data_IF_888228330522
#
_entry.id   IF_888228330522
#
_cell.length_a   1.000
_cell.length_b   1.000
_cell.length_c   1.000
_cell.angle_alpha   90.00
_cell.angle_beta   90.00
_cell.angle_gamma   90.00
#
_symmetry.space_group_name_H-M   'P 1'
#
loop_
_entity.id
_entity.type
_entity.pdbx_description
1 polymer ?
2 non-polymer ?
3 water ?
#
# COMPACT_ATOMS: atom_id res chain seq x y z
N UNK A 9 -7.86 -19.06 -14.23
CA UNK A 9 -6.42 -18.73 -13.96
C UNK A 9 -5.74 -17.81 -14.98
N UNK A 10 -4.81 -16.99 -14.50
CA UNK A 10 -4.06 -16.12 -15.37
C UNK A 10 -2.74 -16.77 -15.78
N UNK A 11 -2.46 -16.75 -17.07
CA UNK A 11 -1.20 -17.19 -17.59
C UNK A 11 -0.22 -16.03 -17.52
N UNK A 12 0.78 -16.15 -16.66
CA UNK A 12 1.74 -15.10 -16.42
C UNK A 12 2.77 -14.98 -17.53
N UNK A 13 3.28 -13.76 -17.71
CA UNK A 13 4.34 -13.51 -18.67
C UNK A 13 5.65 -14.01 -18.08
N UNK A 14 6.42 -14.69 -18.94
CA UNK A 14 7.70 -15.23 -18.54
C UNK A 14 8.74 -14.13 -18.63
N UNK A 15 9.82 -14.33 -17.88
CA UNK A 15 10.94 -13.44 -17.85
C UNK A 15 10.62 -12.04 -17.28
N UNK A 16 9.60 -11.97 -16.45
CA UNK A 16 9.20 -10.75 -15.74
C UNK A 16 8.84 -11.23 -14.35
N UNK A 17 8.87 -10.32 -13.38
CA UNK A 17 8.51 -10.73 -12.02
C UNK A 17 7.14 -11.40 -11.94
N UNK A 18 7.09 -12.54 -11.25
CA UNK A 18 5.87 -13.30 -11.05
C UNK A 18 5.37 -13.12 -9.63
N UNK A 19 4.09 -12.78 -9.51
CA UNK A 19 3.56 -12.64 -8.15
C UNK A 19 3.68 -13.91 -7.36
N UNK A 20 4.13 -13.81 -6.11
CA UNK A 20 4.25 -14.95 -5.23
C UNK A 20 2.90 -15.38 -4.70
N UNK A 21 1.96 -14.43 -4.62
CA UNK A 21 0.56 -14.69 -4.20
C UNK A 21 -0.33 -13.72 -4.98
N UNK A 22 -1.55 -14.13 -5.28
CA UNK A 22 -2.50 -13.28 -5.97
C UNK A 22 -3.91 -13.56 -5.56
N UNK A 23 -4.74 -12.53 -5.53
CA UNK A 23 -6.15 -12.64 -5.39
C UNK A 23 -6.81 -11.88 -6.55
N UNK A 24 -7.59 -12.60 -7.34
CA UNK A 24 -8.29 -11.99 -8.46
C UNK A 24 -9.81 -12.10 -8.34
N UNK A 25 -10.46 -10.95 -8.45
CA UNK A 25 -11.93 -10.79 -8.49
C UNK A 25 -12.48 -11.80 -9.51
N UNK A 26 -13.31 -12.76 -9.07
CA UNK A 26 -13.90 -13.79 -9.94
C UNK A 26 -14.80 -13.29 -11.05
N UNK A 27 -15.27 -12.06 -10.93
CA UNK A 27 -16.18 -11.48 -11.88
C UNK A 27 -15.45 -10.97 -13.09
N UNK A 28 -14.13 -10.76 -13.02
CA UNK A 28 -13.36 -10.32 -14.19
C UNK A 28 -13.26 -11.49 -15.17
N UNK A 29 -13.39 -11.21 -16.47
CA UNK A 29 -13.16 -12.21 -17.49
C UNK A 29 -11.69 -12.60 -17.48
N UNK A 30 -11.38 -13.77 -18.01
CA UNK A 30 -9.99 -14.15 -18.15
C UNK A 30 -9.16 -13.09 -18.82
N UNK A 31 -9.67 -12.54 -19.91
CA UNK A 31 -8.95 -11.52 -20.65
C UNK A 31 -8.76 -10.28 -19.77
N UNK A 32 -9.81 -9.85 -19.07
CA UNK A 32 -9.65 -8.63 -18.20
C UNK A 32 -8.63 -8.86 -17.10
N UNK A 33 -8.72 -10.00 -16.44
CA UNK A 33 -7.76 -10.30 -15.36
C UNK A 33 -6.32 -10.38 -15.89
N UNK A 34 -6.15 -11.00 -17.04
CA UNK A 34 -4.81 -11.22 -17.63
C UNK A 34 -4.18 -9.88 -18.02
N UNK A 35 -4.96 -8.99 -18.62
CA UNK A 35 -4.33 -7.74 -19.02
C UNK A 35 -3.93 -6.84 -17.82
N UNK A 36 -4.66 -6.92 -16.72
CA UNK A 36 -4.29 -6.22 -15.51
C UNK A 36 -3.05 -6.82 -14.86
N UNK A 37 -2.98 -8.15 -14.78
CA UNK A 37 -1.81 -8.81 -14.18
C UNK A 37 -0.56 -8.53 -15.04
N UNK A 38 -0.70 -8.61 -16.36
CA UNK A 38 0.40 -8.37 -17.28
C UNK A 38 0.89 -6.93 -17.19
N UNK A 39 0.01 -5.97 -16.98
CA UNK A 39 0.47 -4.57 -16.84
C UNK A 39 1.31 -4.46 -15.59
N UNK A 40 0.85 -5.12 -14.53
CA UNK A 40 1.62 -5.12 -13.27
C UNK A 40 2.97 -5.77 -13.47
N UNK A 41 3.00 -6.91 -14.18
CA UNK A 41 4.26 -7.60 -14.42
C UNK A 41 5.25 -6.70 -15.18
N UNK A 42 4.77 -6.00 -16.20
CA UNK A 42 5.62 -5.13 -17.02
C UNK A 42 6.09 -3.95 -16.22
N UNK A 43 5.22 -3.41 -15.37
CA UNK A 43 5.55 -2.30 -14.54
C UNK A 43 6.67 -2.71 -13.57
N UNK A 44 6.55 -3.86 -12.91
CA UNK A 44 7.65 -4.28 -12.01
C UNK A 44 8.87 -4.84 -12.76
N UNK A 45 8.71 -5.34 -13.97
CA UNK A 45 9.88 -5.62 -14.86
C UNK A 45 10.68 -4.34 -15.12
N UNK A 46 9.98 -3.23 -15.35
CA UNK A 46 10.65 -1.98 -15.57
C UNK A 46 11.41 -1.58 -14.30
N UNK A 47 10.75 -1.61 -13.15
CA UNK A 47 11.46 -1.26 -11.92
C UNK A 47 12.62 -2.22 -11.65
N UNK A 48 12.49 -3.49 -12.04
CA UNK A 48 13.59 -4.43 -11.82
C UNK A 48 14.76 -4.20 -12.78
N UNK A 49 14.46 -3.79 -14.01
CA UNK A 49 15.45 -3.72 -15.09
C UNK A 49 15.86 -2.33 -15.59
N UNK A 50 14.99 -1.35 -15.47
CA UNK A 50 15.24 -0.04 -16.08
C UNK A 50 15.07 -0.03 -17.59
N UNK A 51 14.51 -1.07 -18.19
CA UNK A 51 14.34 -1.11 -19.67
C UNK A 51 13.23 -0.16 -20.11
N UNK A 52 13.62 1.02 -20.58
CA UNK A 52 12.66 2.08 -20.93
C UNK A 52 11.67 1.73 -22.04
N UNK A 53 11.99 0.75 -22.88
CA UNK A 53 11.06 0.33 -23.93
C UNK A 53 9.78 -0.31 -23.35
N UNK A 54 9.82 -0.70 -22.08
CA UNK A 54 8.61 -1.25 -21.39
C UNK A 54 7.58 -0.17 -21.12
N UNK A 55 8.04 1.04 -20.92
CA UNK A 55 7.13 2.12 -20.50
C UNK A 55 5.89 2.33 -21.40
N UNK A 56 6.10 2.56 -22.69
CA UNK A 56 4.90 2.68 -23.49
C UNK A 56 4.06 1.40 -23.64
N UNK A 57 4.59 0.25 -23.25
CA UNK A 57 3.76 -0.95 -23.29
C UNK A 57 2.98 -1.11 -22.00
N UNK A 58 3.26 -0.26 -21.00
CA UNK A 58 2.78 -0.49 -19.62
C UNK A 58 1.88 0.62 -19.09
N UNK A 59 2.28 1.87 -19.33
CA UNK A 59 1.54 3.03 -18.87
C UNK A 59 1.05 3.88 -20.06
N UNK A 60 -0.01 4.65 -19.84
CA UNK A 60 -0.55 5.51 -20.89
C UNK A 60 0.34 6.73 -20.98
N UNK A 61 0.26 7.43 -22.11
CA UNK A 61 1.20 8.54 -22.34
C UNK A 61 1.01 9.65 -21.32
N UNK A 62 -0.21 9.75 -20.77
CA UNK A 62 -0.58 10.74 -19.77
C UNK A 62 -0.58 10.21 -18.33
N UNK A 63 0.18 9.14 -18.10
CA UNK A 63 0.35 8.54 -16.76
C UNK A 63 0.62 9.59 -15.67
N UNK A 64 -0.06 9.46 -14.53
CA UNK A 64 0.01 10.45 -13.48
C UNK A 64 0.20 9.78 -12.11
N UNK A 65 1.27 10.17 -11.44
CA UNK A 65 1.58 9.69 -10.09
C UNK A 65 0.95 10.68 -9.11
N UNK A 66 -0.03 10.19 -8.36
CA UNK A 66 -0.66 10.99 -7.33
C UNK A 66 0.17 11.18 -6.07
N UNK A 67 1.28 10.45 -5.94
CA UNK A 67 2.06 10.46 -4.71
C UNK A 67 3.56 10.56 -5.07
N UNK A 68 3.91 11.67 -5.71
CA UNK A 68 5.17 11.79 -6.41
C UNK A 68 6.26 12.05 -5.39
N UNK A 69 7.28 11.16 -5.28
CA UNK A 69 8.38 11.45 -4.36
C UNK A 69 9.04 12.81 -4.60
N UNK A 70 9.54 13.47 -3.55
CA UNK A 70 10.14 14.80 -3.74
C UNK A 70 11.32 14.59 -4.68
N UNK A 71 11.40 15.44 -5.69
CA UNK A 71 12.46 15.39 -6.67
C UNK A 71 12.14 14.58 -7.92
N UNK A 72 11.13 13.72 -7.87
CA UNK A 72 10.78 12.93 -9.03
C UNK A 72 9.89 13.77 -9.95
N UNK A 73 10.25 13.89 -11.24
CA UNK A 73 9.37 14.52 -12.20
C UNK A 73 8.05 13.79 -12.36
N UNK A 74 7.00 14.51 -12.70
CA UNK A 74 5.72 13.89 -12.98
C UNK A 74 5.80 13.12 -14.31
N UNK A 75 4.97 12.08 -14.44
CA UNK A 75 4.76 11.40 -15.72
C UNK A 75 5.74 10.32 -16.11
N UNK A 76 5.65 9.93 -17.37
CA UNK A 76 6.56 8.91 -17.89
C UNK A 76 8.04 9.33 -17.77
N UNK A 77 8.36 10.62 -17.90
CA UNK A 77 9.75 11.05 -17.82
C UNK A 77 10.30 10.85 -16.41
N UNK A 78 9.40 10.86 -15.43
CA UNK A 78 9.76 10.60 -14.03
C UNK A 78 10.03 9.15 -13.72
N UNK A 79 9.40 8.25 -14.47
CA UNK A 79 9.71 6.83 -14.35
C UNK A 79 11.17 6.54 -14.80
N UNK A 80 11.53 7.13 -15.91
CA UNK A 80 12.89 7.03 -16.46
C UNK A 80 13.92 7.65 -15.53
N UNK A 81 13.58 8.80 -14.98
CA UNK A 81 14.46 9.48 -14.03
C UNK A 81 14.75 8.62 -12.80
N UNK A 82 13.69 8.08 -12.21
CA UNK A 82 13.77 7.31 -10.97
C UNK A 82 14.62 6.04 -11.09
N UNK A 83 14.43 5.31 -12.18
CA UNK A 83 15.17 4.08 -12.43
C UNK A 83 16.68 4.35 -12.51
N UNK A 84 17.07 5.39 -13.25
CA UNK A 84 18.47 5.74 -13.41
C UNK A 84 19.05 6.33 -12.13
N UNK A 85 18.25 7.18 -11.45
CA UNK A 85 18.70 7.90 -10.26
C UNK A 85 18.99 6.89 -9.15
N UNK A 86 18.09 5.94 -8.94
CA UNK A 86 18.30 4.92 -7.93
C UNK A 86 19.61 4.13 -8.13
N UNK A 87 19.89 3.72 -9.36
CA UNK A 87 21.08 2.91 -9.68
C UNK A 87 22.41 3.62 -9.52
N UNK A 88 22.40 4.95 -9.43
CA UNK A 88 23.60 5.69 -9.13
C UNK A 88 24.14 5.43 -7.68
N UNK A 89 23.24 5.11 -6.75
CA UNK A 89 23.60 4.79 -5.37
C UNK A 89 23.53 3.28 -5.07
N UNK A 90 22.51 2.59 -5.59
CA UNK A 90 22.32 1.14 -5.37
C UNK A 90 22.10 0.44 -6.70
N UNK A 91 23.17 0.24 -7.46
CA UNK A 91 23.00 -0.48 -8.72
C UNK A 91 22.70 -1.97 -8.55
N UNK A 92 23.14 -2.60 -7.45
CA UNK A 92 22.75 -3.99 -7.21
C UNK A 92 21.41 -4.02 -6.47
N UNK A 93 20.34 -3.93 -7.25
CA UNK A 93 18.97 -3.87 -6.76
C UNK A 93 18.06 -4.77 -7.62
N UNK A 94 17.06 -5.37 -6.97
CA UNK A 94 16.16 -6.35 -7.58
C UNK A 94 14.78 -6.17 -6.98
N UNK A 95 13.75 -6.30 -7.82
CA UNK A 95 12.35 -6.09 -7.42
C UNK A 95 11.54 -7.39 -7.64
N UNK A 96 10.79 -7.82 -6.63
CA UNK A 96 9.90 -8.97 -6.69
C UNK A 96 8.48 -8.58 -6.24
N UNK A 97 7.48 -9.20 -6.83
CA UNK A 97 6.09 -8.98 -6.47
C UNK A 97 5.68 -10.03 -5.42
N UNK A 98 5.48 -9.57 -4.19
CA UNK A 98 5.04 -10.44 -3.13
C UNK A 98 3.55 -10.77 -3.18
N UNK A 99 2.72 -9.84 -3.58
CA UNK A 99 1.29 -10.10 -3.58
C UNK A 99 0.65 -9.12 -4.57
N UNK A 100 -0.34 -9.62 -5.31
CA UNK A 100 -1.10 -8.84 -6.25
C UNK A 100 -2.60 -9.04 -6.03
N UNK A 101 -3.33 -7.95 -5.77
CA UNK A 101 -4.81 -8.00 -5.50
C UNK A 101 -5.52 -7.28 -6.65
N UNK A 102 -6.35 -8.03 -7.39
CA UNK A 102 -6.94 -7.50 -8.64
C UNK A 102 -8.46 -7.40 -8.53
N UNK A 103 -9.02 -6.19 -8.62
CA UNK A 103 -10.47 -6.01 -8.45
C UNK A 103 -10.96 -4.78 -9.15
N UNK A 104 -12.08 -4.90 -9.85
CA UNK A 104 -12.63 -3.78 -10.63
C UNK A 104 -11.58 -3.29 -11.62
N UNK A 105 -11.18 -2.02 -11.56
CA UNK A 105 -10.15 -1.47 -12.42
C UNK A 105 -8.86 -1.17 -11.66
N UNK A 106 -8.68 -1.77 -10.48
CA UNK A 106 -7.57 -1.46 -9.58
C UNK A 106 -6.72 -2.69 -9.30
N UNK A 107 -5.41 -2.45 -9.15
CA UNK A 107 -4.47 -3.52 -8.79
C UNK A 107 -3.66 -3.02 -7.60
N UNK A 108 -3.58 -3.80 -6.53
CA UNK A 108 -2.66 -3.48 -5.44
C UNK A 108 -1.50 -4.42 -5.55
N UNK A 109 -0.29 -3.89 -5.53
CA UNK A 109 0.92 -4.70 -5.51
C UNK A 109 1.70 -4.44 -4.25
N UNK A 110 2.20 -5.52 -3.63
CA UNK A 110 3.13 -5.40 -2.54
C UNK A 110 4.47 -5.91 -3.05
N UNK A 111 5.48 -5.07 -2.97
CA UNK A 111 6.80 -5.35 -3.53
C UNK A 111 7.90 -5.56 -2.49
N UNK A 112 8.92 -6.35 -2.86
CA UNK A 112 10.14 -6.47 -2.06
C UNK A 112 11.29 -6.02 -2.95
N UNK A 113 12.15 -5.16 -2.41
CA UNK A 113 13.34 -4.69 -3.10
C UNK A 113 14.53 -5.16 -2.28
N UNK A 114 15.45 -5.88 -2.92
CA UNK A 114 16.60 -6.43 -2.23
C UNK A 114 17.87 -6.20 -3.03
N UNK A 115 18.99 -6.13 -2.32
CA UNK A 115 20.27 -5.95 -2.98
C UNK A 115 21.37 -5.69 -1.96
N UNK A 116 22.36 -4.88 -2.35
CA UNK A 116 23.41 -4.56 -1.45
C UNK A 116 23.88 -3.15 -1.68
N UNK A 117 24.53 -2.59 -0.68
CA UNK A 117 25.10 -1.25 -0.74
C UNK A 117 26.27 -1.33 0.18
N UNK A 118 27.43 -0.94 -0.33
CA UNK A 118 28.67 -1.16 0.35
C UNK A 118 28.73 -2.61 0.78
N UNK A 119 29.05 -2.89 2.03
CA UNK A 119 29.14 -4.27 2.46
C UNK A 119 27.87 -4.60 3.24
N UNK A 120 26.73 -4.04 2.84
CA UNK A 120 25.52 -4.18 3.65
C UNK A 120 24.34 -4.64 2.80
N UNK A 121 23.44 -5.42 3.42
CA UNK A 121 22.21 -5.89 2.78
C UNK A 121 21.14 -4.79 2.71
N UNK A 122 20.51 -4.67 1.54
CA UNK A 122 19.41 -3.77 1.29
C UNK A 122 18.19 -4.67 1.22
N UNK A 123 17.13 -4.30 1.92
CA UNK A 123 15.92 -5.08 1.92
C UNK A 123 14.80 -4.20 2.44
N UNK A 124 13.94 -3.74 1.56
CA UNK A 124 12.82 -2.89 1.95
C UNK A 124 11.63 -3.21 1.08
N UNK A 125 10.46 -2.80 1.55
CA UNK A 125 9.23 -3.07 0.83
C UNK A 125 8.47 -1.82 0.34
N UNK A 126 7.50 -2.05 -0.56
CA UNK A 126 6.66 -0.97 -1.09
C UNK A 126 5.25 -1.53 -1.28
N UNK A 127 4.27 -0.64 -1.28
CA UNK A 127 2.88 -0.99 -1.67
C UNK A 127 2.41 0.05 -2.69
N UNK A 128 1.83 -0.42 -3.80
CA UNK A 128 1.36 0.46 -4.86
C UNK A 128 -0.07 0.14 -5.18
N UNK A 129 -0.84 1.16 -5.49
CA UNK A 129 -2.20 1.00 -5.99
C UNK A 129 -2.17 1.55 -7.43
N UNK A 130 -2.51 0.68 -8.36
CA UNK A 130 -2.51 1.01 -9.79
C UNK A 130 -3.93 1.07 -10.35
N UNK A 131 -4.25 2.09 -11.15
CA UNK A 131 -5.51 2.17 -11.87
C UNK A 131 -5.20 1.74 -13.30
N UNK A 132 -5.90 0.71 -13.76
CA UNK A 132 -5.64 0.12 -15.10
C UNK A 132 -6.85 0.27 -15.99
N UNK A 133 -6.67 0.80 -17.20
CA UNK A 133 -7.77 0.96 -18.16
C UNK A 133 -7.29 0.34 -19.46
N UNK A 134 -8.06 -0.58 -20.01
CA UNK A 134 -7.72 -1.22 -21.26
C UNK A 134 -6.29 -1.75 -21.26
N UNK A 135 -5.87 -2.37 -20.17
CA UNK A 135 -4.57 -3.00 -20.13
C UNK A 135 -3.36 -2.13 -19.92
N UNK A 136 -3.58 -0.83 -19.66
CA UNK A 136 -2.49 0.05 -19.28
C UNK A 136 -2.77 0.83 -18.00
N UNK A 137 -1.70 1.15 -17.28
CA UNK A 137 -1.79 1.85 -16.01
C UNK A 137 -1.95 3.34 -16.34
N UNK A 138 -3.02 3.96 -15.86
CA UNK A 138 -3.25 5.38 -16.12
C UNK A 138 -2.75 6.29 -15.00
N UNK A 139 -2.75 5.78 -13.77
CA UNK A 139 -2.36 6.57 -12.61
C UNK A 139 -2.02 5.64 -11.43
N UNK A 140 -1.32 6.17 -10.44
CA UNK A 140 -1.03 5.37 -9.28
C UNK A 140 -0.85 6.18 -8.02
N UNK A 141 -0.83 5.43 -6.94
CA UNK A 141 -0.60 5.89 -5.57
C UNK A 141 0.32 4.84 -4.98
N UNK A 142 1.48 5.25 -4.47
CA UNK A 142 2.44 4.27 -4.04
C UNK A 142 3.29 4.81 -2.93
N UNK A 143 3.90 3.89 -2.19
CA UNK A 143 4.80 4.27 -1.08
C UNK A 143 5.88 3.22 -0.92
N UNK A 144 7.13 3.68 -0.85
CA UNK A 144 8.29 2.80 -0.65
C UNK A 144 8.74 3.11 0.73
N UNK A 145 9.26 2.12 1.45
CA UNK A 145 9.70 2.37 2.84
C UNK A 145 11.08 3.02 2.82
N UNK A 146 11.10 4.31 2.46
CA UNK A 146 12.34 5.06 2.25
C UNK A 146 13.13 5.34 3.52
N UNK A 147 12.44 5.46 4.65
CA UNK A 147 13.15 5.67 5.92
C UNK A 147 14.02 4.40 6.20
N UNK A 148 13.42 3.22 6.03
CA UNK A 148 14.13 1.95 6.21
C UNK A 148 15.32 1.90 5.26
N UNK A 149 15.10 2.18 3.98
CA UNK A 149 16.24 2.29 3.04
C UNK A 149 17.35 3.27 3.47
N UNK A 150 17.00 4.49 3.83
CA UNK A 150 17.99 5.49 4.22
C UNK A 150 18.77 5.02 5.46
N UNK A 151 18.07 4.29 6.32
CA UNK A 151 18.69 3.72 7.50
C UNK A 151 19.70 2.65 7.08
N UNK A 152 19.27 1.80 6.15
CA UNK A 152 20.14 0.75 5.60
C UNK A 152 21.34 1.31 4.86
N UNK A 153 21.16 2.49 4.25
CA UNK A 153 22.22 3.17 3.52
C UNK A 153 23.13 3.94 4.45
N UNK A 154 22.84 3.93 5.74
CA UNK A 154 23.62 4.67 6.69
C UNK A 154 23.41 6.18 6.66
N UNK A 155 22.34 6.64 5.99
CA UNK A 155 22.09 8.07 5.88
C UNK A 155 21.35 8.64 7.10
N UNK A 156 20.35 7.90 7.57
CA UNK A 156 19.54 8.28 8.73
C UNK A 156 19.89 7.34 9.90
N UNK A 157 19.82 7.86 11.13
CA UNK A 157 20.05 7.05 12.32
C UNK A 157 18.86 6.10 12.55
N UNK B 9 -25.83 -3.10 -2.30
CA UNK B 9 -24.61 -2.47 -1.73
C UNK B 9 -24.47 -2.79 -0.23
N UNK B 10 -23.31 -2.42 0.31
CA UNK B 10 -23.02 -2.58 1.73
C UNK B 10 -23.57 -1.35 2.48
N UNK B 11 -24.22 -1.58 3.62
CA UNK B 11 -24.65 -0.51 4.49
C UNK B 11 -23.48 -0.22 5.44
N UNK B 12 -22.88 0.96 5.29
CA UNK B 12 -21.72 1.35 6.07
C UNK B 12 -22.10 1.59 7.51
N UNK B 13 -21.15 1.35 8.39
CA UNK B 13 -21.34 1.70 9.79
C UNK B 13 -21.31 3.25 9.92
N UNK B 14 -22.34 3.81 10.56
CA UNK B 14 -22.40 5.23 10.86
C UNK B 14 -21.37 5.53 11.96
N UNK B 15 -20.97 6.78 12.05
CA UNK B 15 -20.01 7.25 13.05
C UNK B 15 -18.63 6.58 13.03
N UNK B 16 -18.24 6.05 11.88
CA UNK B 16 -16.91 5.51 11.65
C UNK B 16 -16.53 6.00 10.27
N UNK B 17 -15.24 6.03 9.93
CA UNK B 17 -14.82 6.60 8.65
C UNK B 17 -15.49 5.98 7.44
N UNK B 18 -16.01 6.82 6.57
CA UNK B 18 -16.67 6.41 5.34
C UNK B 18 -15.64 6.51 4.19
N UNK B 19 -15.43 5.39 3.45
CA UNK B 19 -14.50 5.49 2.32
C UNK B 19 -14.89 6.54 1.28
N UNK B 20 -13.95 7.38 0.82
CA UNK B 20 -14.29 8.35 -0.22
C UNK B 20 -14.50 7.66 -1.55
N UNK B 21 -13.84 6.54 -1.76
CA UNK B 21 -13.99 5.76 -2.99
C UNK B 21 -13.91 4.30 -2.56
N UNK B 22 -14.59 3.43 -3.26
CA UNK B 22 -14.62 2.01 -2.90
C UNK B 22 -14.83 1.13 -4.10
N UNK B 23 -14.16 -0.02 -4.12
CA UNK B 23 -14.40 -1.07 -5.10
C UNK B 23 -14.58 -2.38 -4.37
N UNK B 24 -15.69 -3.09 -4.63
CA UNK B 24 -15.98 -4.33 -3.95
C UNK B 24 -16.19 -5.48 -4.91
N UNK B 25 -15.54 -6.59 -4.62
CA UNK B 25 -15.69 -7.84 -5.36
C UNK B 25 -17.18 -8.22 -5.34
N UNK B 26 -17.83 -8.22 -6.51
CA UNK B 26 -19.26 -8.51 -6.51
C UNK B 26 -19.66 -9.96 -6.34
N UNK B 27 -18.72 -10.88 -6.24
CA UNK B 27 -19.05 -12.28 -6.00
C UNK B 27 -19.29 -12.55 -4.51
N UNK B 28 -18.88 -11.61 -3.68
CA UNK B 28 -19.06 -11.72 -2.25
C UNK B 28 -20.54 -11.54 -1.91
N UNK B 29 -21.04 -12.31 -0.97
CA UNK B 29 -22.41 -12.18 -0.54
C UNK B 29 -22.56 -10.85 0.18
N UNK B 30 -23.81 -10.39 0.35
CA UNK B 30 -24.01 -9.14 1.09
C UNK B 30 -23.44 -9.24 2.51
N UNK B 31 -23.61 -10.37 3.17
CA UNK B 31 -23.05 -10.57 4.51
C UNK B 31 -21.53 -10.46 4.55
N UNK B 32 -20.88 -11.16 3.62
CA UNK B 32 -19.40 -11.20 3.49
C UNK B 32 -18.81 -9.87 3.16
N UNK B 33 -19.38 -9.21 2.19
CA UNK B 33 -18.85 -7.93 1.80
C UNK B 33 -19.00 -6.93 2.95
N UNK B 34 -20.15 -6.95 3.61
CA UNK B 34 -20.42 -6.03 4.74
C UNK B 34 -19.44 -6.22 5.86
N UNK B 35 -19.21 -7.48 6.21
CA UNK B 35 -18.35 -7.73 7.31
C UNK B 35 -16.92 -7.32 6.99
N UNK B 36 -16.52 -7.41 5.72
CA UNK B 36 -15.14 -6.99 5.35
C UNK B 36 -15.02 -5.48 5.41
N UNK B 37 -16.02 -4.80 4.88
CA UNK B 37 -16.06 -3.32 4.89
C UNK B 37 -16.16 -2.83 6.34
N UNK B 38 -17.02 -3.48 7.14
CA UNK B 38 -17.13 -3.15 8.56
C UNK B 38 -15.82 -3.31 9.34
N UNK B 39 -15.09 -4.40 9.09
CA UNK B 39 -13.78 -4.59 9.73
C UNK B 39 -12.83 -3.42 9.44
N UNK B 40 -12.77 -3.00 8.18
CA UNK B 40 -11.89 -1.89 7.82
C UNK B 40 -12.40 -0.61 8.49
N UNK B 41 -13.71 -0.39 8.56
CA UNK B 41 -14.21 0.85 9.17
C UNK B 41 -13.81 0.93 10.65
N UNK B 42 -13.89 -0.20 11.35
CA UNK B 42 -13.52 -0.29 12.77
C UNK B 42 -12.03 -0.05 12.94
N UNK B 43 -11.25 -0.62 12.04
CA UNK B 43 -9.80 -0.46 12.10
C UNK B 43 -9.41 1.02 11.99
N UNK B 44 -10.00 1.72 11.04
CA UNK B 44 -9.69 3.15 10.86
C UNK B 44 -10.35 4.08 11.85
N UNK B 45 -11.49 3.66 12.43
CA UNK B 45 -12.10 4.33 13.54
C UNK B 45 -11.12 4.24 14.75
N UNK B 46 -10.51 3.08 14.92
CA UNK B 46 -9.50 2.90 15.98
C UNK B 46 -8.33 3.85 15.74
N UNK B 47 -7.81 3.91 14.52
CA UNK B 47 -6.70 4.82 14.27
C UNK B 47 -7.14 6.28 14.39
N UNK B 48 -8.41 6.56 14.10
CA UNK B 48 -8.94 7.95 14.18
C UNK B 48 -9.23 8.36 15.62
N UNK B 49 -9.61 7.41 16.48
CA UNK B 49 -10.03 7.71 17.86
C UNK B 49 -9.13 7.16 18.98
N UNK B 50 -8.34 6.12 18.73
CA UNK B 50 -7.59 5.49 19.81
C UNK B 50 -8.39 4.73 20.87
N UNK B 51 -9.65 4.43 20.59
CA UNK B 51 -10.49 3.70 21.54
C UNK B 51 -10.12 2.26 21.54
N UNK B 52 -9.42 1.86 22.60
CA UNK B 52 -8.84 0.53 22.68
C UNK B 52 -9.87 -0.60 22.69
N UNK B 53 -11.09 -0.32 23.15
CA UNK B 53 -12.14 -1.35 23.07
C UNK B 53 -12.44 -1.84 21.65
N UNK B 54 -12.09 -1.05 20.64
CA UNK B 54 -12.31 -1.50 19.28
C UNK B 54 -11.40 -2.68 18.84
N UNK B 55 -10.27 -2.86 19.53
CA UNK B 55 -9.26 -3.83 19.11
C UNK B 55 -9.80 -5.24 19.06
N UNK B 56 -10.32 -5.77 20.18
CA UNK B 56 -10.87 -7.13 20.09
C UNK B 56 -12.06 -7.26 19.13
N UNK B 57 -12.74 -6.15 18.86
CA UNK B 57 -13.84 -6.18 17.88
C UNK B 57 -13.38 -6.23 16.43
N UNK B 58 -12.14 -5.87 16.18
CA UNK B 58 -11.64 -5.66 14.84
C UNK B 58 -10.61 -6.66 14.40
N UNK B 59 -9.71 -7.07 15.30
CA UNK B 59 -8.63 -7.98 14.93
C UNK B 59 -8.72 -9.25 15.78
N UNK B 60 -8.15 -10.34 15.29
CA UNK B 60 -8.14 -11.60 16.07
C UNK B 60 -7.10 -11.58 17.19
N UNK B 61 -7.23 -12.51 18.12
CA UNK B 61 -6.29 -12.57 19.24
C UNK B 61 -4.88 -12.83 18.69
N UNK B 62 -4.74 -13.49 17.53
CA UNK B 62 -3.40 -13.77 16.99
C UNK B 62 -2.99 -12.81 15.87
N UNK B 63 -3.56 -11.59 15.87
CA UNK B 63 -3.22 -10.55 14.91
C UNK B 63 -1.71 -10.42 14.74
N UNK B 64 -1.24 -10.43 13.50
CA UNK B 64 0.19 -10.33 13.20
C UNK B 64 0.45 -9.25 12.15
N UNK B 65 1.33 -8.31 12.50
CA UNK B 65 1.81 -7.25 11.62
C UNK B 65 3.09 -7.73 10.94
N UNK B 66 3.00 -7.94 9.62
CA UNK B 66 4.14 -8.38 8.83
C UNK B 66 5.18 -7.29 8.57
N UNK B 67 4.82 -6.03 8.85
CA UNK B 67 5.63 -4.85 8.57
C UNK B 67 5.78 -4.02 9.83
N UNK B 68 6.19 -4.70 10.89
CA UNK B 68 6.17 -4.15 12.26
C UNK B 68 7.20 -3.05 12.42
N UNK B 69 6.77 -1.79 12.65
CA UNK B 69 7.78 -0.75 12.90
C UNK B 69 8.69 -1.08 14.07
N UNK B 70 9.98 -0.67 13.99
CA UNK B 70 10.97 -0.96 15.01
C UNK B 70 10.50 -0.46 16.37
N UNK B 71 10.56 -1.32 17.38
CA UNK B 71 10.09 -0.97 18.72
C UNK B 71 8.60 -1.04 18.98
N UNK B 72 7.78 -1.36 17.98
CA UNK B 72 6.38 -1.61 18.25
C UNK B 72 6.18 -3.06 18.66
N UNK B 73 5.43 -3.30 19.75
CA UNK B 73 5.13 -4.69 20.09
C UNK B 73 4.40 -5.40 18.97
N UNK B 74 4.64 -6.70 18.80
CA UNK B 74 3.86 -7.51 17.83
C UNK B 74 2.48 -7.75 18.48
N UNK B 75 1.47 -7.94 17.64
CA UNK B 75 0.13 -8.27 18.10
C UNK B 75 -0.76 -7.14 18.55
N UNK B 76 -1.85 -7.53 19.18
CA UNK B 76 -2.82 -6.58 19.67
C UNK B 76 -2.21 -5.53 20.59
N UNK B 77 -1.22 -5.87 21.42
CA UNK B 77 -0.62 -4.87 22.32
C UNK B 77 0.11 -3.76 21.54
N UNK B 78 0.61 -4.12 20.37
CA UNK B 78 1.27 -3.15 19.50
C UNK B 78 0.31 -2.12 18.94
N UNK B 79 -0.96 -2.50 18.76
CA UNK B 79 -1.97 -1.56 18.28
C UNK B 79 -2.27 -0.51 19.34
N UNK B 80 -2.36 -0.93 20.59
CA UNK B 80 -2.54 -0.01 21.73
C UNK B 80 -1.42 0.98 21.81
N UNK B 81 -0.20 0.44 21.80
CA UNK B 81 1.06 1.17 21.85
C UNK B 81 1.15 2.21 20.76
N UNK B 82 0.89 1.77 19.53
CA UNK B 82 1.00 2.67 18.38
C UNK B 82 0.03 3.87 18.42
N UNK B 83 -1.23 3.59 18.78
CA UNK B 83 -2.24 4.62 18.84
C UNK B 83 -1.95 5.63 19.94
N UNK B 84 -1.51 5.16 21.10
CA UNK B 84 -1.16 6.12 22.13
C UNK B 84 0.03 6.93 21.72
N UNK B 85 1.02 6.26 21.12
CA UNK B 85 2.20 7.00 20.66
C UNK B 85 1.95 8.06 19.58
N UNK B 86 1.14 7.73 18.59
CA UNK B 86 0.72 8.70 17.60
C UNK B 86 0.02 9.87 18.28
N UNK B 87 -0.78 9.60 19.31
CA UNK B 87 -1.43 10.70 20.05
C UNK B 87 -0.54 11.55 20.94
N UNK B 88 0.58 10.99 21.35
CA UNK B 88 1.61 11.80 22.02
C UNK B 88 2.18 12.88 21.13
N UNK B 89 2.55 12.49 19.90
CA UNK B 89 3.09 13.45 18.91
C UNK B 89 2.03 14.30 18.20
N UNK B 90 0.85 13.72 17.99
CA UNK B 90 -0.26 14.42 17.29
C UNK B 90 -1.56 14.17 18.06
N UNK B 91 -1.74 14.93 19.14
CA UNK B 91 -2.93 14.73 19.97
C UNK B 91 -4.28 14.74 19.25
N UNK B 92 -4.41 15.50 18.17
CA UNK B 92 -5.67 15.62 17.45
C UNK B 92 -5.63 14.88 16.12
N UNK B 93 -4.83 13.82 16.03
CA UNK B 93 -4.70 13.11 14.77
C UNK B 93 -6.09 12.61 14.30
N UNK B 94 -6.31 12.66 12.99
CA UNK B 94 -7.53 12.31 12.32
C UNK B 94 -7.18 11.38 11.15
N UNK B 95 -7.96 10.31 10.94
CA UNK B 95 -7.71 9.32 9.87
C UNK B 95 -8.92 9.29 8.96
N UNK B 96 -8.70 9.44 7.65
CA UNK B 96 -9.74 9.28 6.63
C UNK B 96 -9.33 8.19 5.63
N UNK B 97 -10.33 7.45 5.20
CA UNK B 97 -10.21 6.40 4.18
C UNK B 97 -10.47 7.00 2.80
N UNK B 98 -9.40 7.15 2.03
CA UNK B 98 -9.48 7.69 0.67
C UNK B 98 -10.00 6.73 -0.34
N UNK B 99 -9.61 5.45 -0.22
CA UNK B 99 -10.01 4.41 -1.19
C UNK B 99 -9.95 3.09 -0.43
N UNK B 100 -10.92 2.23 -0.72
CA UNK B 100 -11.05 0.90 -0.11
C UNK B 100 -11.33 -0.10 -1.21
N UNK B 101 -10.50 -1.14 -1.27
CA UNK B 101 -10.51 -2.15 -2.36
C UNK B 101 -10.67 -3.53 -1.71
N UNK B 102 -11.83 -4.18 -1.90
CA UNK B 102 -12.19 -5.41 -1.20
C UNK B 102 -12.33 -6.57 -2.23
N UNK B 103 -11.53 -7.61 -2.04
CA UNK B 103 -11.51 -8.75 -2.96
C UNK B 103 -11.07 -10.03 -2.26
N UNK B 104 -11.81 -11.11 -2.47
CA UNK B 104 -11.54 -12.38 -1.82
C UNK B 104 -11.53 -12.14 -0.31
N UNK B 105 -10.40 -12.42 0.33
CA UNK B 105 -10.23 -12.28 1.78
C UNK B 105 -9.35 -11.08 2.14
N UNK B 106 -9.08 -10.22 1.17
CA UNK B 106 -8.11 -9.12 1.35
C UNK B 106 -8.82 -7.77 1.17
N UNK B 107 -8.25 -6.77 1.84
CA UNK B 107 -8.70 -5.37 1.74
C UNK B 107 -7.50 -4.46 1.62
N UNK B 108 -7.48 -3.58 0.60
CA UNK B 108 -6.51 -2.49 0.55
C UNK B 108 -7.19 -1.20 1.00
N UNK B 109 -6.55 -0.48 1.91
CA UNK B 109 -6.99 0.85 2.29
C UNK B 109 -5.92 1.86 1.94
N UNK B 110 -6.32 3.00 1.36
CA UNK B 110 -5.42 4.16 1.23
C UNK B 110 -5.96 5.22 2.16
N UNK B 111 -5.12 5.67 3.10
CA UNK B 111 -5.50 6.56 4.20
C UNK B 111 -4.84 7.94 4.14
N UNK B 112 -5.51 8.94 4.69
CA UNK B 112 -4.90 10.26 4.91
C UNK B 112 -4.94 10.57 6.42
N UNK B 113 -3.80 10.95 6.96
CA UNK B 113 -3.67 11.32 8.38
C UNK B 113 -3.34 12.80 8.46
N UNK B 114 -4.09 13.55 9.29
CA UNK B 114 -3.88 14.99 9.48
C UNK B 114 -4.01 15.38 10.95
N UNK B 115 -3.35 16.49 11.30
CA UNK B 115 -3.43 17.02 12.63
C UNK B 115 -2.38 18.07 12.85
N UNK B 116 -2.13 18.35 14.12
CA UNK B 116 -1.12 19.32 14.56
C UNK B 116 -0.20 18.73 15.63
N UNK B 117 1.10 18.94 15.46
CA UNK B 117 2.12 18.62 16.44
C UNK B 117 2.66 19.95 16.94
N UNK B 118 2.14 20.39 18.08
CA UNK B 118 2.51 21.68 18.66
C UNK B 118 2.22 22.79 17.63
N UNK B 119 3.25 23.40 17.07
CA UNK B 119 3.07 24.52 16.15
C UNK B 119 3.28 24.11 14.70
N UNK B 120 3.18 22.80 14.43
CA UNK B 120 3.41 22.26 13.09
C UNK B 120 2.25 21.45 12.58
N UNK B 121 1.82 21.69 11.34
CA UNK B 121 0.77 20.90 10.73
C UNK B 121 1.31 19.57 10.27
N UNK B 122 0.52 18.53 10.48
CA UNK B 122 0.86 17.19 10.05
C UNK B 122 -0.10 16.75 8.93
N UNK B 123 0.46 16.15 7.89
CA UNK B 123 -0.34 15.71 6.73
C UNK B 123 0.40 14.63 5.95
N UNK B 124 0.01 13.39 6.14
CA UNK B 124 0.71 12.29 5.48
C UNK B 124 -0.27 11.20 5.15
N UNK B 125 0.10 10.34 4.21
CA UNK B 125 -0.76 9.25 3.79
C UNK B 125 -0.14 7.89 4.12
N UNK B 126 -0.97 6.86 3.95
CA UNK B 126 -0.58 5.51 4.21
C UNK B 126 -1.32 4.55 3.33
N UNK B 127 -0.76 3.36 3.19
CA UNK B 127 -1.42 2.30 2.45
C UNK B 127 -1.26 1.01 3.26
N UNK B 128 -2.38 0.32 3.46
CA UNK B 128 -2.42 -0.93 4.19
C UNK B 128 -3.09 -2.00 3.36
N UNK B 129 -2.66 -3.23 3.59
CA UNK B 129 -3.28 -4.44 3.06
C UNK B 129 -3.70 -5.28 4.30
N UNK B 130 -5.00 -5.62 4.40
CA UNK B 130 -5.59 -6.39 5.50
C UNK B 130 -6.04 -7.75 5.03
N UNK B 131 -5.74 -8.75 5.82
CA UNK B 131 -6.27 -10.09 5.57
C UNK B 131 -7.44 -10.27 6.55
N UNK B 132 -8.61 -10.55 6.02
CA UNK B 132 -9.80 -10.57 6.85
C UNK B 132 -10.43 -11.96 6.82
N UNK B 133 -10.64 -12.57 7.99
CA UNK B 133 -11.30 -13.88 8.07
C UNK B 133 -12.45 -13.77 9.06
N UNK B 134 -13.65 -14.11 8.59
CA UNK B 134 -14.85 -14.08 9.38
C UNK B 134 -15.06 -12.73 10.02
N UNK B 135 -14.83 -11.67 9.28
CA UNK B 135 -15.13 -10.32 9.77
C UNK B 135 -14.14 -9.71 10.74
N UNK B 136 -13.00 -10.36 10.91
CA UNK B 136 -11.89 -9.78 11.70
C UNK B 136 -10.56 -9.84 10.95
N UNK B 137 -9.73 -8.85 11.22
CA UNK B 137 -8.40 -8.79 10.60
C UNK B 137 -7.41 -9.75 11.31
N UNK B 138 -6.87 -10.70 10.58
CA UNK B 138 -5.92 -11.65 11.18
C UNK B 138 -4.48 -11.19 11.04
N UNK B 139 -4.21 -10.46 9.97
CA UNK B 139 -2.85 -9.98 9.68
C UNK B 139 -2.87 -8.82 8.71
N UNK B 140 -1.78 -8.04 8.72
CA UNK B 140 -1.65 -6.87 7.84
C UNK B 140 -0.21 -6.59 7.41
N UNK B 141 -0.14 -5.84 6.32
CA UNK B 141 1.11 -5.24 5.82
C UNK B 141 0.77 -3.77 5.67
N UNK B 142 1.56 -2.87 6.23
CA UNK B 142 1.16 -1.45 6.13
C UNK B 142 2.37 -0.56 6.02
N UNK B 143 2.17 0.62 5.47
CA UNK B 143 3.22 1.57 5.35
C UNK B 143 2.68 2.99 5.42
N UNK B 144 3.29 3.77 6.29
CA UNK B 144 3.01 5.20 6.44
C UNK B 144 4.17 5.97 5.78
N UNK B 145 3.91 7.18 5.32
CA UNK B 145 4.95 7.99 4.72
C UNK B 145 5.77 8.66 5.86
N UNK B 146 6.63 7.83 6.46
CA UNK B 146 7.37 8.15 7.68
C UNK B 146 8.43 9.21 7.42
N UNK B 147 8.93 9.31 6.21
CA UNK B 147 9.92 10.35 5.92
C UNK B 147 9.22 11.69 5.89
N UNK B 148 8.06 11.76 5.23
CA UNK B 148 7.27 13.00 5.22
C UNK B 148 6.88 13.39 6.65
N UNK B 149 6.35 12.44 7.42
CA UNK B 149 5.99 12.68 8.79
C UNK B 149 7.16 13.19 9.63
N UNK B 150 8.32 12.54 9.56
CA UNK B 150 9.50 12.97 10.33
C UNK B 150 9.97 14.35 9.98
N UNK B 151 9.94 14.70 8.70
CA UNK B 151 10.24 16.05 8.29
C UNK B 151 9.24 17.05 8.89
N UNK B 152 7.96 16.72 8.83
CA UNK B 152 6.91 17.60 9.32
C UNK B 152 7.02 17.82 10.83
N UNK B 153 7.44 16.77 11.53
CA UNK B 153 7.63 16.85 12.98
C UNK B 153 8.88 17.65 13.38
N UNK B 154 9.74 17.99 12.42
CA UNK B 154 10.97 18.71 12.74
C UNK B 154 12.14 17.80 13.13
N UNK B 155 12.01 16.50 12.88
CA UNK B 155 13.06 15.57 13.26
C UNK B 155 14.13 15.32 12.19
N UNK B 156 13.82 15.67 10.95
CA UNK B 156 14.69 15.40 9.79
C UNK B 156 14.57 16.54 8.80
N UNK B 157 15.62 16.70 7.97
CA UNK B 157 15.62 17.58 6.76
C UNK B 157 14.65 18.85 6.78
X LIG C 1 18.05 6.75 -3.88
X LIG C 1 16.71 7.25 -4.43
X LIG C 1 15.54 7.18 -3.45
X LIG C 1 15.96 7.62 -2.05
X LIG C 1 14.46 8.02 -3.91
X LIG C 1 13.61 7.65 -5.05
X LIG C 1 12.76 8.81 -5.63
X LIG C 1 13.30 9.41 -7.11
X LIG C 1 12.19 9.46 -8.07
X LIG C 1 14.40 8.57 -7.70
X LIG C 1 13.71 10.83 -6.96
X LIG C 1 17.21 6.92 -1.51
X LIG C 1 17.92 6.04 -2.54
X LIG D 1 8.01 8.12 12.41
X LIG D 1 6.95 7.13 12.86
X LIG D 1 6.87 7.12 14.37
X LIG D 1 6.48 8.49 14.87
X LIG D 1 5.90 6.16 14.83
X LIG D 1 6.28 4.76 14.99
X LIG D 1 5.05 3.84 15.06
X LIG D 1 4.79 3.25 16.59
X LIG D 1 3.51 2.55 16.61
X LIG D 1 4.68 4.33 17.61
X LIG D 1 5.84 2.25 16.90
X LIG D 1 7.59 9.47 14.52
X LIG D 1 7.79 9.51 13.01
#
# INVERSE_FOLDING_TARGET
GCGVEEKTEVQLLKEMPKPKAMTIDPSLSQKEATEMVHAAQRFYAFWDTGKEELIPQTVTENFFDHTLPKGRPQGTEGLKFAAQNFRKIVPNIHCEIEDLLVVGDKVTARLSFTGTHNDKKIDFFAIDILHVKDGKITEDWHLEDNLTLKQQLGLIAEE
GCGVEEKTEVQLLKEMPKPKAMTIDPSLSQKEATEMVHAAQRFYAFWDTGKEELIPQTVTENFFDHTLPKGRPQGTEGLKFAAQNFRKIVPNIHCEIEDLLVVGDKVTARLSFTGTHNDKKIDFFAIDILHVKDGKITEDWHLEDNLTLKQQLGLIAEE
NHE C3' C2' C1' C6' N C1 C2 S O1 O2 O3 C5' C4'
NHE C3' C2' C1' C6' N C1 C2 S O1 O2 O3 C5' C4'
#
